data_IF_657983121323
#
_entry.id   IF_657983121323
#
_cell.length_a   1.000
_cell.length_b   1.000
_cell.length_c   1.000
_cell.angle_alpha   90.00
_cell.angle_beta   90.00
_cell.angle_gamma   90.00
#
_symmetry.space_group_name_H-M   'P 1'
#
loop_
_entity.id
_entity.type
_entity.pdbx_description
1 polymer ?
#
# COMPACT_ATOMS: atom_id res chain seq x y z
N UNK A 1 3.06 -71.48 -29.56
CA UNK A 1 1.05 -70.83 -29.92
C UNK A 1 1.27 -70.32 -31.02
N UNK A 2 1.04 -71.02 -31.87
CA UNK A 2 -0.22 -70.92 -32.72
C UNK A 2 -0.67 -70.01 -33.50
N UNK A 3 -0.77 -69.76 -34.81
CA UNK A 3 -1.54 -69.76 -35.70
C UNK A 3 -2.37 -68.91 -35.92
N UNK A 4 -2.67 -68.68 -37.51
CA UNK A 4 -3.27 -68.19 -38.23
C UNK A 4 -4.21 -67.25 -37.83
N UNK A 5 -5.29 -65.83 -38.87
CA UNK A 5 -4.75 -66.02 -40.61
C UNK A 5 -6.12 -64.97 -41.07
N UNK A 6 -5.94 -64.85 -41.91
CA UNK A 6 -6.71 -64.07 -43.04
C UNK A 6 -7.12 -62.83 -43.18
N UNK A 7 -7.28 -61.93 -44.15
CA UNK A 7 -8.03 -61.24 -44.79
C UNK A 7 -9.18 -60.22 -44.28
N UNK A 8 -9.23 -59.01 -45.25
CA UNK A 8 -9.76 -58.71 -46.23
C UNK A 8 -9.96 -56.60 -46.53
N UNK A 9 -9.50 -56.49 -47.29
CA UNK A 9 -9.44 -55.32 -48.42
C UNK A 9 -10.45 -53.94 -47.99
N UNK A 10 -9.79 -53.30 -48.27
CA UNK A 10 -10.63 -51.77 -49.41
C UNK A 10 -11.52 -50.86 -48.78
N UNK A 11 -11.42 -49.68 -49.12
CA UNK A 11 -12.20 -48.71 -48.90
C UNK A 11 -12.06 -47.57 -48.58
N UNK A 12 -11.08 -46.36 -49.28
CA UNK A 12 -11.46 -46.11 -50.68
C UNK A 12 -11.08 -44.06 -50.53
N UNK A 13 -10.57 -43.47 -51.06
CA UNK A 13 -10.25 -42.22 -51.45
C UNK A 13 -10.11 -41.14 -50.24
N UNK A 14 -9.75 -39.95 -50.65
CA UNK A 14 -8.98 -39.03 -51.35
C UNK A 14 -8.23 -37.85 -51.00
N UNK A 15 -7.19 -37.55 -51.33
CA UNK A 15 -6.64 -36.24 -50.73
C UNK A 15 -7.45 -34.68 -51.54
N UNK A 16 -6.64 -33.65 -50.84
CA UNK A 16 -6.21 -32.32 -51.36
C UNK A 16 -7.35 -31.61 -50.80
N UNK A 17 -7.15 -30.42 -49.88
CA UNK A 17 -6.08 -29.49 -50.43
C UNK A 17 -6.70 -28.54 -51.30
N UNK A 18 -7.75 -27.28 -51.41
CA UNK A 18 -7.38 -25.93 -51.56
C UNK A 18 -8.49 -25.30 -51.06
N UNK A 19 -8.01 -23.68 -51.05
CA UNK A 19 -8.41 -23.02 -50.68
C UNK A 19 -10.27 -22.58 -51.79
N UNK A 20 -11.11 -21.81 -50.71
CA UNK A 20 -11.15 -20.35 -51.18
C UNK A 20 -12.52 -19.96 -50.92
N UNK A 21 -13.05 -18.91 -49.90
CA UNK A 21 -13.92 -18.27 -49.62
C UNK A 21 -14.66 -17.77 -51.40
N UNK A 22 -16.22 -17.66 -50.98
CA UNK A 22 -16.83 -16.49 -50.54
C UNK A 22 -18.31 -16.75 -49.78
N UNK A 23 -18.66 -15.81 -49.09
CA UNK A 23 -20.17 -15.23 -49.18
C UNK A 23 -20.58 -15.23 -47.84
N UNK A 24 -20.92 -13.59 -47.62
CA UNK A 24 -20.84 -13.20 -47.03
C UNK A 24 -23.06 -12.93 -46.19
N UNK A 25 -23.34 -13.18 -45.20
CA UNK A 25 -24.06 -12.19 -45.23
C UNK A 25 -24.55 -11.52 -43.77
N UNK A 26 -25.45 -10.64 -44.45
CA UNK A 26 -25.92 -9.37 -43.41
C UNK A 26 -25.73 -8.99 -41.96
N UNK A 27 -25.61 -8.02 -41.95
CA UNK A 27 -25.41 -7.48 -39.88
C UNK A 27 -27.10 -7.79 -39.33
N UNK A 28 -27.16 -8.30 -38.60
CA UNK A 28 -28.03 -7.70 -37.18
C UNK A 28 -26.96 -7.05 -36.02
N UNK A 29 -27.49 -6.16 -35.49
CA UNK A 29 -26.95 -5.59 -34.65
C UNK A 29 -26.87 -6.26 -32.95
N UNK A 30 -26.11 -6.44 -32.41
CA UNK A 30 -25.87 -6.77 -31.05
C UNK A 30 -24.56 -6.03 -30.52
N UNK A 31 -24.49 -5.07 -30.17
CA UNK A 31 -23.16 -4.63 -29.51
C UNK A 31 -22.95 -5.15 -28.43
N UNK A 32 -21.27 -6.14 -28.67
CA UNK A 32 -21.09 -6.42 -27.84
C UNK A 32 -20.03 -5.46 -27.98
N UNK A 33 -19.88 -4.92 -27.08
CA UNK A 33 -18.43 -3.68 -26.57
C UNK A 33 -17.57 -4.86 -26.26
N UNK A 34 -16.66 -4.87 -27.17
CA UNK A 34 -15.19 -5.83 -26.57
C UNK A 34 -14.26 -4.85 -25.74
N UNK A 35 -14.86 -4.90 -24.32
CA UNK A 35 -13.87 -4.38 -23.14
C UNK A 35 -12.86 -4.97 -23.10
N UNK A 36 -11.82 -4.80 -24.07
CA UNK A 36 -10.18 -4.94 -23.69
C UNK A 36 -10.26 -4.73 -21.91
N UNK A 37 -11.10 -6.07 -21.21
CA UNK A 37 -10.24 -5.74 -19.75
C UNK A 37 -8.97 -5.86 -19.61
N UNK A 38 -8.00 -5.05 -19.78
CA UNK A 38 -6.94 -4.86 -19.17
C UNK A 38 -6.47 -5.67 -17.50
N UNK A 39 -6.23 -6.85 -17.69
CA UNK A 39 -6.03 -7.51 -16.48
C UNK A 39 -4.90 -7.05 -15.73
N UNK A 40 -4.95 -5.91 -15.35
CA UNK A 40 -3.63 -5.31 -14.96
C UNK A 40 -3.61 -6.96 -13.48
N UNK A 41 -3.02 -7.85 -13.58
CA UNK A 41 -2.59 -8.61 -12.31
C UNK A 41 -1.93 -7.83 -11.46
N UNK A 42 -1.47 -6.55 -11.14
CA UNK A 42 -1.06 -6.17 -9.73
C UNK A 42 -1.54 -5.66 -8.30
N UNK A 43 -3.35 -5.51 -8.68
CA UNK A 43 -3.91 -5.00 -7.86
C UNK A 43 -5.04 -5.78 -6.82
N UNK A 44 -4.58 -7.17 -6.87
CA UNK A 44 -5.06 -8.18 -6.50
C UNK A 44 -5.51 -8.10 -4.63
N UNK A 45 -5.42 -7.19 -3.57
CA UNK A 45 -5.34 -6.94 -2.33
C UNK A 45 -5.80 -5.35 -1.69
N UNK A 46 -4.32 -4.29 -2.09
CA UNK A 46 -4.52 -2.56 -0.98
C UNK A 46 -4.83 -1.75 -2.50
N UNK A 47 -5.69 -1.12 -2.68
CA UNK A 47 -5.05 -0.11 -3.73
C UNK A 47 -4.66 1.36 -2.67
N UNK A 48 -3.84 2.03 -3.27
CA UNK A 48 -3.29 2.90 -2.61
C UNK A 48 -3.81 4.21 -3.55
N UNK A 49 -4.00 5.25 -3.11
CA UNK A 49 -3.81 6.60 -3.40
C UNK A 49 -3.57 7.90 -2.57
N UNK A 50 -2.08 7.92 -2.70
CA UNK A 50 -1.53 8.45 -3.99
C UNK A 50 -0.92 6.76 -4.26
N UNK A 51 -0.44 6.38 -5.48
CA UNK A 51 -0.46 5.17 -5.57
C UNK A 51 1.19 4.52 -5.51
N UNK A 52 1.97 5.40 -5.84
CA UNK A 52 3.28 5.54 -5.63
C UNK A 52 4.70 6.31 -5.12
N UNK A 53 3.77 7.55 -4.66
CA UNK A 53 4.27 8.47 -3.94
C UNK A 53 3.69 8.98 -3.05
N UNK A 54 4.00 9.66 -1.90
CA UNK A 54 4.14 9.96 -0.79
C UNK A 54 4.51 11.96 -1.17
N UNK A 55 3.96 12.83 -0.84
CA UNK A 55 4.33 14.30 -0.97
C UNK A 55 3.99 14.82 0.33
N UNK A 56 5.04 15.56 0.84
CA UNK A 56 5.47 15.98 2.01
C UNK A 56 5.77 17.01 1.41
N UNK A 57 5.58 18.12 2.46
CA UNK A 57 6.07 19.96 2.38
C UNK A 57 7.44 19.70 2.80
N UNK A 58 8.22 20.41 2.03
CA UNK A 58 9.78 20.76 2.31
C UNK A 58 10.51 21.64 3.42
N UNK A 59 10.00 21.43 4.73
CA UNK A 59 10.20 22.43 5.77
C UNK A 59 11.25 21.59 6.42
N UNK A 60 12.65 21.95 6.52
CA UNK A 60 13.82 21.47 7.18
C UNK A 60 13.75 22.19 8.73
N UNK A 61 14.57 20.91 9.23
CA UNK A 61 14.11 20.98 10.95
C UNK A 61 12.97 20.70 11.45
N UNK A 62 11.99 20.50 10.59
CA UNK A 62 10.19 20.05 11.07
C UNK A 62 9.80 18.98 10.90
N UNK A 63 8.75 18.19 11.54
CA UNK A 63 8.23 17.41 11.50
C UNK A 63 6.86 17.77 10.42
N UNK A 64 7.02 17.35 8.93
CA UNK A 64 6.17 17.14 8.16
C UNK A 64 5.33 16.14 7.69
N UNK A 65 4.07 15.95 7.23
CA UNK A 65 3.09 14.91 6.96
C UNK A 65 2.38 14.86 6.02
N UNK A 66 2.33 13.59 5.50
CA UNK A 66 1.53 12.59 4.07
C UNK A 66 0.50 12.04 4.47
N UNK A 67 -0.27 12.21 3.57
CA UNK A 67 -1.46 11.16 3.50
C UNK A 67 -1.76 9.88 2.63
N UNK A 68 -1.84 9.14 2.85
CA UNK A 68 -2.04 7.88 1.51
C UNK A 68 -3.51 7.41 1.95
N UNK A 69 -4.19 6.93 1.10
CA UNK A 69 -5.64 6.52 1.57
C UNK A 69 -5.12 4.97 1.09
N UNK A 70 -5.97 3.92 1.63
CA UNK A 70 -5.60 2.54 1.87
C UNK A 70 -6.98 1.75 1.74
N UNK A 71 -7.30 1.59 0.00
CA UNK A 71 -8.60 0.68 0.36
C UNK A 71 -8.38 -1.05 -0.16
N UNK A 72 -9.11 -2.09 0.66
CA UNK A 72 -9.53 -3.07 0.26
C UNK A 72 -10.63 -3.36 -1.08
N UNK A 73 -10.02 -3.66 -2.19
CA UNK A 73 -10.41 -4.25 -3.41
C UNK A 73 -10.58 -5.22 -3.43
N UNK A 74 -10.54 -6.35 -2.35
CA UNK A 74 -10.87 -8.10 -2.73
C UNK A 74 -11.60 -8.09 -2.15
N UNK A 75 -12.42 -9.54 -2.58
CA UNK A 75 -13.27 -9.91 -1.66
C UNK A 75 -13.09 -10.27 -0.37
N UNK A 76 -11.86 -10.66 0.40
CA UNK A 76 -11.54 -11.34 1.41
C UNK A 76 -10.48 -9.99 2.30
N UNK A 77 -10.75 -10.06 3.78
CA UNK A 77 -10.09 -9.41 4.71
C UNK A 77 -8.32 -9.08 4.41
N UNK A 78 -7.59 -8.09 4.60
CA UNK A 78 -6.64 -7.65 4.03
C UNK A 78 -5.95 -7.18 5.68
N UNK A 79 -4.51 -7.52 6.00
CA UNK A 79 -4.05 -7.21 7.03
C UNK A 79 -2.65 -6.09 5.83
N UNK A 80 -2.84 -5.17 6.49
CA UNK A 80 -1.45 -4.14 6.59
C UNK A 80 -0.42 -4.30 7.42
N UNK A 81 0.85 -3.67 7.13
CA UNK A 81 1.78 -3.07 8.11
C UNK A 81 2.68 -2.42 7.29
N UNK A 82 2.85 -1.05 7.77
CA UNK A 82 3.78 -0.24 7.24
C UNK A 82 5.29 -0.44 7.37
N UNK A 83 6.22 -0.55 6.56
CA UNK A 83 7.63 -0.74 6.50
C UNK A 83 8.35 0.20 6.34
N UNK A 84 10.18 1.17 6.58
CA UNK A 84 10.31 2.07 6.01
C UNK A 84 11.92 1.98 6.34
N UNK A 85 12.55 2.19 5.45
CA UNK A 85 14.09 2.02 5.43
C UNK A 85 14.63 3.30 6.27
N UNK A 86 13.84 3.95 6.64
CA UNK A 86 13.91 5.47 7.39
C UNK A 86 13.30 5.26 8.91
N UNK A 87 13.35 4.54 9.93
CA UNK A 87 12.57 4.45 11.18
C UNK A 87 12.76 5.51 12.11
N UNK A 88 14.29 5.80 11.68
CA UNK A 88 14.55 7.18 13.06
C UNK A 88 13.76 8.21 12.50
N UNK A 89 13.47 9.01 11.41
CA UNK A 89 12.88 10.05 10.73
C UNK A 89 11.37 9.98 10.22
N UNK A 90 10.93 8.91 10.04
CA UNK A 90 9.37 8.31 9.75
C UNK A 90 8.45 7.28 10.51
N UNK A 91 7.44 7.40 10.68
CA UNK A 91 6.36 6.58 10.97
C UNK A 91 5.17 6.87 10.41
N UNK A 92 4.02 6.10 10.41
CA UNK A 92 2.87 6.23 9.63
C UNK A 92 1.78 5.27 11.08
N UNK A 93 0.32 6.24 11.31
CA UNK A 93 -0.80 6.17 11.52
C UNK A 93 -1.81 6.00 11.14
N UNK A 94 -2.62 4.51 11.50
CA UNK A 94 -1.97 3.71 12.20
C UNK A 94 -0.79 2.53 11.73
N UNK A 95 -0.04 1.96 11.89
CA UNK A 95 1.43 1.42 11.71
C UNK A 95 0.84 0.09 11.34
N UNK A 96 -0.33 -0.35 11.47
CA UNK A 96 -0.75 -1.61 10.72
C UNK A 96 -2.55 -1.64 11.41
N UNK A 97 -2.85 -2.82 10.47
CA UNK A 97 -4.62 -3.03 10.46
C UNK A 97 -5.23 -4.31 9.89
N UNK A 98 -6.01 -4.49 9.61
CA UNK A 98 -6.97 -5.27 9.08
C UNK A 98 -7.78 -4.70 8.44
N UNK A 99 -8.35 -4.31 7.22
CA UNK A 99 -9.45 -3.94 6.14
C UNK A 99 -10.04 -4.70 6.11
N UNK A 100 -11.60 -4.95 6.43
CA UNK A 100 -12.58 -5.56 5.54
C UNK A 100 -12.84 -5.51 3.90
N UNK A 101 -13.46 -6.60 3.38
CA UNK A 101 -13.56 -6.58 1.49
C UNK A 101 -14.44 -4.51 1.75
N UNK A 102 -13.93 -3.73 0.71
CA UNK A 102 -14.46 -2.88 0.69
C UNK A 102 -14.24 -1.60 1.41
N UNK A 103 -13.81 -1.61 2.51
CA UNK A 103 -13.38 -0.98 3.35
C UNK A 103 -12.10 -0.09 2.84
N UNK A 104 -11.93 1.42 3.55
CA UNK A 104 -10.63 2.27 2.93
C UNK A 104 -10.38 3.06 4.25
N UNK A 105 -9.18 3.11 4.42
CA UNK A 105 -8.76 4.00 5.64
C UNK A 105 -7.73 4.90 5.37
N UNK A 106 -7.75 6.12 5.66
CA UNK A 106 -6.37 7.19 5.55
C UNK A 106 -5.99 7.21 6.62
N UNK A 107 -4.46 6.88 6.08
CA UNK A 107 -3.25 6.70 7.31
C UNK A 107 -2.26 8.09 6.93
N UNK A 108 -1.61 8.40 8.28
CA UNK A 108 -1.08 9.34 8.14
C UNK A 108 0.41 9.25 7.98
N UNK A 109 1.15 9.43 7.37
CA UNK A 109 2.75 9.46 7.46
C UNK A 109 3.29 10.67 7.57
N UNK A 110 4.20 10.53 9.00
CA UNK A 110 4.98 11.60 9.82
C UNK A 110 6.40 11.14 9.40
N UNK A 111 7.04 12.51 8.58
CA UNK A 111 8.41 12.05 8.47
C UNK A 111 8.86 13.73 9.24
N UNK A 112 10.46 13.58 9.34
CA UNK A 112 11.17 14.78 10.07
C UNK A 112 12.23 14.98 9.05
N UNK A 113 12.74 16.13 8.83
CA UNK A 113 13.28 16.56 7.20
C UNK A 113 14.40 17.52 8.23
N UNK A 114 15.44 16.36 7.97
CA UNK A 114 16.88 16.99 8.49
C UNK A 114 17.15 18.51 7.98
N UNK A 115 17.74 18.82 8.86
CA UNK A 115 18.68 20.28 8.33
C UNK A 115 19.54 20.23 7.31
N UNK A 116 19.90 21.02 6.71
CA UNK A 116 21.42 20.68 5.56
C UNK A 116 22.32 21.15 6.62
N UNK A 117 23.10 20.35 7.37
CA UNK A 117 23.91 20.69 7.92
C UNK A 117 25.08 20.41 7.54
N UNK A 118 25.06 19.77 6.22
CA UNK A 118 26.65 19.76 5.58
C UNK A 118 25.78 19.71 3.80
N UNK A 119 26.56 20.42 2.90
CA UNK A 119 26.28 20.37 1.43
C UNK A 119 25.85 19.71 0.77
N UNK A 120 26.98 18.17 0.95
CA UNK A 120 27.21 17.58 -0.40
C UNK A 120 26.66 16.08 -0.16
N UNK A 121 26.04 15.54 1.24
CA UNK A 121 25.73 14.02 1.34
C UNK A 121 24.46 13.90 1.61
N UNK A 122 23.94 15.47 2.05
CA UNK A 122 22.62 14.88 2.04
C UNK A 122 21.15 14.88 1.08
N UNK A 123 21.96 15.33 -0.52
CA UNK A 123 21.25 15.06 -1.50
C UNK A 123 20.82 13.54 -2.09
N UNK A 124 21.69 13.14 -1.50
CA UNK A 124 21.34 11.48 -2.18
C UNK A 124 20.69 10.71 -0.92
N UNK A 125 20.45 11.09 0.37
CA UNK A 125 20.02 10.72 1.17
C UNK A 125 18.57 11.10 1.26
N UNK A 126 18.34 11.97 1.04
CA UNK A 126 16.78 12.99 1.03
C UNK A 126 16.23 12.17 -0.30
N UNK A 127 16.91 11.46 -0.89
CA UNK A 127 15.79 10.60 -2.64
C UNK A 127 15.68 9.16 -2.27
N UNK A 128 16.34 8.44 -1.13
CA UNK A 128 16.71 7.07 -0.74
C UNK A 128 15.39 6.55 -0.17
N UNK A 129 14.95 7.24 0.83
CA UNK A 129 13.51 6.69 1.88
C UNK A 129 12.47 6.59 0.70
N UNK A 130 12.42 4.61 1.00
CA UNK A 130 11.57 3.72 0.72
C UNK A 130 10.70 3.38 1.33
N UNK A 131 9.20 3.89 1.53
CA UNK A 131 8.07 3.65 2.37
C UNK A 131 6.86 2.23 1.82
N UNK A 132 7.00 1.22 2.31
CA UNK A 132 6.64 -0.33 2.12
C UNK A 132 5.22 -0.38 3.29
N UNK A 133 4.20 -0.34 2.45
CA UNK A 133 2.84 -1.23 2.64
C UNK A 133 3.09 -2.53 2.43
N UNK A 134 3.04 -3.36 3.32
CA UNK A 134 2.98 -5.16 3.07
C UNK A 134 1.58 -5.55 3.52
N UNK A 135 0.78 -6.00 2.76
CA UNK A 135 -0.28 -6.53 2.87
C UNK A 135 -0.52 -7.93 2.76
N UNK A 136 -1.47 -8.63 3.60
CA UNK A 136 -1.72 -10.11 3.39
C UNK A 136 -3.01 -10.36 3.51
N UNK A 137 -3.28 -11.50 2.72
CA UNK A 137 -5.40 -12.00 3.14
C UNK A 137 -5.61 -12.43 4.60
N UNK A 138 -6.21 -12.21 5.13
CA UNK A 138 -6.55 -12.82 6.27
C UNK A 138 -8.15 -12.96 6.20
N UNK A 139 -8.47 -14.36 6.99
CA UNK A 139 -9.76 -14.62 7.55
C UNK A 139 -10.03 -13.60 8.06
N UNK A 140 -11.74 -13.32 8.11
CA UNK A 140 -12.91 -12.54 8.44
C UNK A 140 -12.69 -13.20 9.99
N UNK A 141 -12.86 -11.26 11.09
CA UNK A 141 -13.17 -11.99 11.95
C UNK A 141 -11.66 -11.75 13.06
N UNK A 142 -10.43 -11.59 12.48
CA UNK A 142 -9.35 -12.01 13.44
C UNK A 142 -9.25 -10.37 13.37
N UNK A 143 -8.70 -10.16 15.01
CA UNK A 143 -7.82 -9.24 15.30
C UNK A 143 -6.33 -8.29 14.96
N UNK A 144 -6.34 -7.47 14.82
CA UNK A 144 -4.72 -7.47 14.43
C UNK A 144 -3.51 -7.75 15.14
N UNK A 145 -2.53 -8.23 15.21
CA UNK A 145 -1.61 -8.57 15.63
C UNK A 145 -0.55 -8.81 14.93
N UNK A 146 0.78 -7.78 15.04
CA UNK A 146 1.95 -7.94 14.13
C UNK A 146 2.52 -9.18 13.88
N UNK A 147 2.30 -10.34 14.33
CA UNK A 147 2.79 -11.62 14.57
C UNK A 147 2.10 -12.52 13.18
N UNK A 148 0.80 -11.99 13.03
CA UNK A 148 0.17 -12.37 11.79
C UNK A 148 1.02 -12.32 10.20
N UNK A 149 1.89 -11.60 10.01
CA UNK A 149 2.79 -11.70 9.18
C UNK A 149 4.32 -12.71 9.06
N UNK A 150 4.44 -12.74 10.64
CA UNK A 150 5.52 -13.63 11.12
C UNK A 150 4.93 -15.20 10.67
N UNK A 151 3.76 -15.52 11.26
CA UNK A 151 2.81 -16.95 11.11
C UNK A 151 2.83 -17.28 9.99
N UNK A 152 2.65 -16.60 9.09
CA UNK A 152 1.84 -16.49 7.40
C UNK A 152 2.57 -16.19 6.17
N UNK A 153 4.42 -16.37 6.25
CA UNK A 153 5.60 -15.52 5.85
C UNK A 153 5.27 -16.50 4.63
N UNK A 154 4.91 -17.71 4.61
CA UNK A 154 4.60 -18.70 3.26
C UNK A 154 3.72 -18.13 2.30
N UNK A 155 2.77 -17.55 2.97
CA UNK A 155 1.60 -16.87 1.93
C UNK A 155 1.84 -15.56 1.14
N UNK A 156 1.47 -15.08 0.21
CA UNK A 156 2.03 -14.17 -0.83
C UNK A 156 1.64 -12.86 -0.28
N UNK A 157 2.25 -11.93 0.52
CA UNK A 157 2.71 -10.96 0.97
C UNK A 157 1.77 -9.43 -0.32
N UNK A 158 1.63 -8.77 -0.67
CA UNK A 158 1.97 -8.15 -1.73
C UNK A 158 2.35 -6.53 -1.02
N UNK A 159 3.64 -6.38 -1.59
CA UNK A 159 4.24 -5.40 -1.09
C UNK A 159 4.34 -3.95 -2.49
N UNK A 160 4.01 -2.87 -1.89
CA UNK A 160 3.53 -1.28 -2.48
C UNK A 160 4.52 -0.67 -2.19
N UNK A 161 5.60 0.01 -2.79
CA UNK A 161 6.67 0.53 -2.56
C UNK A 161 6.66 2.10 -2.59
N UNK A 162 6.46 3.36 -1.78
CA UNK A 162 5.99 4.65 -2.22
C UNK A 162 7.24 5.32 -1.95
N UNK A 163 7.11 6.56 -2.58
CA UNK A 163 8.50 7.18 -3.30
C UNK A 163 8.09 8.56 -2.35
N UNK A 164 9.28 9.07 -1.61
CA UNK A 164 9.07 10.27 -0.98
C UNK A 164 8.92 11.28 -2.28
N UNK A 165 8.13 12.67 -2.29
CA UNK A 165 8.24 13.69 -3.11
C UNK A 165 8.21 14.72 -2.50
N UNK A 166 9.47 15.83 -2.10
CA UNK A 166 9.07 16.83 -2.05
C UNK A 166 8.65 17.76 -2.31
N UNK A 167 7.04 18.58 -1.98
CA UNK A 167 6.64 19.78 -2.42
C UNK A 167 7.65 21.24 -1.68
N UNK A 168 7.58 22.13 -2.50
CA UNK A 168 7.08 23.58 -2.47
C UNK A 168 6.52 24.13 -0.93
N UNK A 169 6.98 24.38 -0.10
CA UNK A 169 5.96 24.57 0.89
C UNK A 169 5.24 25.86 1.08
N UNK A 170 6.49 26.90 -0.01
CA UNK A 170 5.91 27.62 0.14
C UNK A 170 5.38 28.53 -1.32
N UNK A 171 5.10 27.53 -2.24
CA UNK A 171 4.44 27.55 -3.64
C UNK A 171 3.01 27.05 -3.71
N UNK A 172 2.36 27.50 -4.00
CA UNK A 172 1.07 26.61 -4.07
C UNK A 172 1.31 26.25 -5.12
N UNK A 173 0.31 24.60 -5.32
CA UNK A 173 0.62 23.82 -6.26
C UNK A 173 -0.92 23.19 -6.57
N UNK A 174 -1.49 22.08 -7.27
CA UNK A 174 -2.40 21.40 -7.51
C UNK A 174 -2.03 20.02 -6.54
N UNK A 175 -0.48 19.86 -6.20
CA UNK A 175 -0.36 18.63 -5.34
C UNK A 175 -0.19 19.26 -4.11
N UNK A 176 -0.06 20.13 -3.36
CA UNK A 176 -0.05 21.05 -2.67
C UNK A 176 -1.46 20.73 -1.72
N UNK A 177 -2.65 21.60 -2.57
CA UNK A 177 -4.08 21.40 -2.09
C UNK A 177 -4.47 19.94 -2.07
N UNK A 178 -4.40 18.92 -2.74
CA UNK A 178 -4.59 17.97 -2.61
C UNK A 178 -4.43 16.84 -1.12
N UNK A 179 -2.88 17.42 -1.18
CA UNK A 179 -1.86 16.68 0.13
C UNK A 179 -2.57 17.58 1.50
N UNK A 180 -3.10 18.79 1.26
CA UNK A 180 -4.08 19.91 2.40
C UNK A 180 -5.09 18.99 2.47
N UNK A 181 -6.02 18.93 1.86
CA UNK A 181 -7.31 18.17 2.06
C UNK A 181 -7.16 16.84 2.11
N UNK A 182 -6.09 16.21 1.82
CA UNK A 182 -6.17 14.33 2.43
C UNK A 182 -5.93 14.71 3.81
N UNK A 183 -4.85 15.57 4.02
CA UNK A 183 -4.58 15.57 5.46
C UNK A 183 -5.57 16.25 6.46
N UNK A 184 -6.65 17.13 6.45
CA UNK A 184 -7.77 16.90 6.50
C UNK A 184 -8.53 15.65 6.94
N UNK A 185 -8.72 15.54 5.37
CA UNK A 185 -9.64 13.97 5.76
C UNK A 185 -9.40 13.25 6.49
N UNK A 186 -7.95 12.85 7.02
CA UNK A 186 -7.40 12.03 8.01
C UNK A 186 -7.52 12.30 9.32
N UNK A 187 -7.52 13.66 9.50
CA UNK A 187 -7.61 14.31 10.91
C UNK A 187 -9.19 14.31 11.45
N UNK A 188 -10.28 14.40 10.53
CA UNK A 188 -11.07 14.40 10.75
C UNK A 188 -12.04 13.11 10.69
N UNK A 189 -11.50 12.04 10.64
CA UNK A 189 -11.74 10.80 10.68
C UNK A 189 -10.88 10.09 11.47
N UNK A 190 -9.93 10.65 12.67
CA UNK A 190 -9.18 10.56 13.47
C UNK A 190 -10.28 11.24 14.82
N UNK A 191 -10.87 12.35 14.53
CA UNK A 191 -11.36 12.85 15.57
C UNK A 191 -13.10 11.53 15.75
N UNK A 192 -13.56 11.58 14.68
CA UNK A 192 -14.44 10.88 14.34
C UNK A 192 -14.36 9.69 15.60
N UNK A 193 -13.00 8.78 15.75
CA UNK A 193 -13.23 7.90 16.53
C UNK A 193 -12.73 8.17 17.27
N UNK A 194 -12.34 9.20 17.98
CA UNK A 194 -12.42 10.02 19.55
C UNK A 194 -13.37 10.13 20.21
N UNK A 195 -14.82 10.63 19.35
CA UNK A 195 -15.62 11.25 19.99
C UNK A 195 -16.15 10.11 20.83
N UNK A 196 -16.77 10.39 21.92
CA UNK A 196 -17.31 8.82 22.47
C UNK A 196 -18.76 8.98 21.69
N UNK A 197 -19.33 7.68 21.90
CA UNK A 197 -20.70 8.01 21.79
C UNK A 197 -21.54 9.02 22.74
N UNK A 198 -22.59 9.48 22.27
CA UNK A 198 -23.32 10.13 23.57
C UNK A 198 -23.61 9.53 24.21
N UNK A 199 -23.17 10.03 25.86
CA UNK A 199 -23.23 8.94 26.85
C UNK A 199 -24.11 8.69 27.57
N UNK A 200 -24.29 7.74 28.23
CA UNK A 200 -24.81 7.16 29.84
C UNK A 200 -23.80 6.73 30.37
N UNK A 201 -23.47 7.75 31.50
CA UNK A 201 -22.62 7.34 32.55
C UNK A 201 -21.03 7.82 32.48
N UNK A 202 -20.95 8.18 33.53
CA UNK A 202 -19.31 8.91 34.31
C UNK A 202 -18.19 7.99 34.21
N UNK A 203 -16.92 8.06 34.02
CA UNK A 203 -15.85 8.54 34.85
C UNK A 203 -14.47 7.86 33.94
N UNK A 204 -13.28 8.54 33.88
CA UNK A 204 -12.11 8.65 34.86
C UNK A 204 -10.84 8.40 33.51
N UNK A 205 -10.70 9.37 33.06
CA UNK A 205 -8.90 9.53 32.73
C UNK A 205 -7.99 8.68 32.62
N UNK A 206 -7.27 8.44 31.82
CA UNK A 206 -6.00 8.11 32.13
C UNK A 206 -5.73 7.16 30.56
N UNK A 207 -5.23 7.68 29.68
CA UNK A 207 -4.94 7.11 28.16
C UNK A 207 -3.65 8.01 27.89
N UNK A 208 -2.20 7.54 28.33
CA UNK A 208 -0.76 7.71 28.00
C UNK A 208 -0.89 8.03 26.49
N UNK A 209 -0.90 8.91 26.00
CA UNK A 209 -0.60 9.06 24.50
C UNK A 209 0.76 8.34 24.17
N UNK A 210 1.02 7.42 23.37
CA UNK A 210 2.37 6.76 22.17
C UNK A 210 2.55 7.55 21.78
N UNK A 211 2.53 9.21 21.86
CA UNK A 211 3.83 10.23 21.51
C UNK A 211 4.94 10.31 22.51
N UNK A 212 4.86 9.82 24.07
CA UNK A 212 5.57 9.83 24.94
C UNK A 212 7.01 9.28 23.91
N UNK A 213 6.47 7.03 24.47
CA UNK A 213 7.32 6.12 24.32
C UNK A 213 8.39 6.80 23.00
N UNK A 214 7.75 7.00 21.54
CA UNK A 214 8.52 7.27 20.35
C UNK A 214 9.93 8.71 20.76
N UNK A 215 9.03 9.97 21.44
CA UNK A 215 10.31 11.26 22.00
C UNK A 215 11.17 10.23 22.99
N UNK A 216 11.02 9.49 23.61
CA UNK A 216 11.84 9.03 25.43
C UNK A 216 13.11 8.45 24.71
N UNK A 217 12.49 7.57 23.25
CA UNK A 217 13.35 6.40 22.54
C UNK A 217 14.33 7.12 21.21
N UNK A 218 13.95 8.74 21.08
CA UNK A 218 14.89 9.40 20.21
C UNK A 218 15.86 10.11 21.64
N UNK A 219 15.34 10.67 22.43
CA UNK A 219 16.11 11.33 23.46
C UNK A 219 17.43 10.62 24.34
N UNK A 220 16.93 8.91 24.20
CA UNK A 220 17.72 8.41 24.67
C UNK A 220 18.94 7.67 23.72
N UNK A 221 18.57 7.75 22.66
CA UNK A 221 19.70 7.81 21.32
C UNK A 221 20.60 8.65 21.25
N UNK A 222 20.05 9.87 21.79
CA UNK A 222 20.77 10.91 20.93
C UNK A 222 21.90 11.19 22.45
N UNK A 223 21.61 10.59 23.71
CA UNK A 223 22.53 10.45 25.38
C UNK A 223 23.10 9.61 24.84
N UNK A 224 23.13 8.75 24.27
CA UNK A 224 24.24 7.69 23.97
C UNK A 224 24.81 8.38 23.05
N UNK A 225 24.64 8.63 21.75
CA UNK A 225 25.61 9.37 21.17
C UNK A 225 26.22 10.44 21.11
N UNK A 226 25.62 11.35 22.32
CA UNK A 226 26.86 12.18 22.91
C UNK A 226 27.50 11.65 24.42
N UNK A 227 27.51 10.53 24.44
CA UNK A 227 28.34 9.59 25.38
C UNK A 227 29.36 9.23 24.94
N UNK A 228 28.77 8.72 23.96
CA UNK A 228 30.02 7.66 22.81
C UNK A 228 30.98 8.87 21.88
N UNK A 229 30.76 10.19 21.71
CA UNK A 229 31.42 11.13 21.35
C UNK A 229 32.26 11.52 22.37
N UNK A 230 32.00 11.50 23.64
CA UNK A 230 32.61 12.28 24.85
C UNK A 230 33.99 11.54 25.11
N UNK A 231 34.02 10.23 24.69
CA UNK A 231 34.96 9.37 25.58
C UNK A 231 35.94 8.97 24.06
N UNK A 232 36.07 9.93 23.00
CA UNK A 232 37.22 9.84 22.34
C UNK A 232 38.46 11.40 22.46
#
# INVERSE_FOLDING_TARGET
MAISDRHKTNGDHSMKLFRLCPFWPKATNSSSSSSTQNLNHSHKGLRLDPSNNLYFPYEPGKQVRSAVSLKNTSKSHVAFKFQTTAPKSCYMRPPGGILAPGESLIATVFKFVDAPENNEKQLDQKRKAKFKIVSLKVKGGLEYVPELFDEQKDHVAVEQILRVVFLDAERPSPAMEKLKGRLAEAEAALQVRKKPPPETGPQVVGEGLVIDEWKERREKYLARQQVEAAVQ
#
